data_IF_093131454825
#
_entry.id   IF_093131454825
#
_cell.length_a   1.000
_cell.length_b   1.000
_cell.length_c   1.000
_cell.angle_alpha   90.00
_cell.angle_beta   90.00
_cell.angle_gamma   90.00
#
_symmetry.space_group_name_H-M   'P 1'
#
loop_
_entity.id
_entity.type
_entity.pdbx_description
1 polymer ?
#
# COMPACT_ATOMS: atom_id res chain seq x y z
N UNK A 1 -44.54 -24.79 65.51
CA UNK A 1 -43.57 -23.31 65.53
C UNK A 1 -42.53 -24.19 64.64
N UNK A 2 -42.13 -25.38 64.96
CA UNK A 2 -40.47 -25.75 64.06
C UNK A 2 -40.83 -25.50 62.48
N UNK A 3 -41.84 -25.80 61.74
CA UNK A 3 -41.94 -25.81 60.65
C UNK A 3 -41.92 -24.43 59.74
N UNK A 4 -42.12 -23.21 61.08
CA UNK A 4 -41.87 -21.87 60.32
C UNK A 4 -40.21 -21.87 60.42
N UNK A 5 -39.97 -21.48 61.38
CA UNK A 5 -38.24 -21.84 61.41
C UNK A 5 -37.86 -22.57 60.71
N UNK A 6 -37.88 -23.61 60.44
CA UNK A 6 -37.43 -24.08 59.37
C UNK A 6 -37.21 -23.73 57.49
N UNK A 7 -39.11 -23.05 57.30
CA UNK A 7 -38.76 -22.45 56.39
C UNK A 7 -38.40 -21.08 56.59
N UNK A 8 -38.07 -20.53 57.37
CA UNK A 8 -37.65 -19.10 57.44
C UNK A 8 -35.71 -19.73 57.04
N UNK A 9 -35.02 -20.51 58.06
CA UNK A 9 -33.78 -20.49 57.30
C UNK A 9 -33.64 -21.62 55.60
N UNK A 10 -34.31 -22.41 55.43
CA UNK A 10 -33.88 -22.76 53.77
C UNK A 10 -34.10 -21.27 52.93
N UNK A 11 -35.14 -20.24 52.87
CA UNK A 11 -35.23 -18.80 52.17
C UNK A 11 -33.45 -17.90 52.83
N UNK A 12 -33.34 -18.08 54.11
CA UNK A 12 -32.18 -16.97 53.97
C UNK A 12 -30.45 -17.71 53.67
N UNK A 13 -30.67 -19.25 53.23
CA UNK A 13 -29.87 -20.04 52.94
C UNK A 13 -29.92 -19.48 51.26
N UNK A 14 -31.38 -19.07 50.97
CA UNK A 14 -31.25 -19.38 48.86
C UNK A 14 -30.86 -17.77 48.84
N UNK A 15 -31.43 -16.80 49.60
CA UNK A 15 -30.84 -15.54 49.53
C UNK A 15 -29.27 -15.61 49.61
N UNK A 16 -28.76 -15.83 50.58
CA UNK A 16 -27.61 -15.85 50.52
C UNK A 16 -26.86 -16.38 49.66
N UNK A 17 -27.09 -17.44 49.00
CA UNK A 17 -26.50 -18.41 47.73
C UNK A 17 -26.70 -17.30 46.65
N UNK A 18 -28.19 -17.03 46.49
CA UNK A 18 -27.95 -16.02 45.37
C UNK A 18 -27.22 -14.80 45.42
N UNK A 19 -27.11 -14.28 46.72
CA UNK A 19 -25.94 -12.78 46.79
C UNK A 19 -24.90 -13.49 46.37
N UNK A 20 -24.31 -14.31 46.87
CA UNK A 20 -23.37 -15.01 46.36
C UNK A 20 -22.95 -15.25 44.64
N UNK A 21 -23.75 -15.56 44.40
CA UNK A 21 -23.87 -15.84 43.10
C UNK A 21 -23.93 -14.65 42.39
N UNK A 22 -24.77 -14.03 42.34
CA UNK A 22 -24.85 -12.55 42.36
C UNK A 22 -23.14 -11.20 41.82
N UNK A 23 -23.06 -11.34 43.35
CA UNK A 23 -21.86 -10.91 43.65
C UNK A 23 -20.16 -11.84 43.02
N UNK A 24 -19.90 -12.77 42.93
CA UNK A 24 -19.16 -13.48 41.67
C UNK A 24 -19.65 -13.23 40.34
N UNK A 25 -20.33 -13.23 40.15
CA UNK A 25 -21.00 -12.49 38.68
C UNK A 25 -20.10 -11.25 37.95
N UNK A 26 -20.92 -10.34 39.44
CA UNK A 26 -20.50 -9.24 39.48
C UNK A 26 -18.77 -8.20 39.55
N UNK A 27 -18.01 -9.31 40.11
CA UNK A 27 -16.64 -9.63 40.41
C UNK A 27 -15.83 -9.89 39.42
N UNK A 28 -16.52 -11.16 38.72
CA UNK A 28 -16.04 -11.53 37.26
C UNK A 28 -15.52 -10.60 36.00
N UNK A 29 -17.21 -10.14 36.12
CA UNK A 29 -17.18 -8.60 35.58
C UNK A 29 -15.98 -7.35 35.54
N UNK A 30 -15.77 -7.30 36.75
CA UNK A 30 -14.88 -6.40 37.43
C UNK A 30 -13.92 -6.14 37.17
N UNK A 31 -13.63 -7.56 37.01
CA UNK A 31 -11.98 -8.34 36.66
C UNK A 31 -11.58 -8.19 35.35
N UNK A 32 -11.91 -7.04 34.68
CA UNK A 32 -11.13 -6.61 33.25
C UNK A 32 -10.29 -6.70 33.35
N UNK A 33 -9.83 -7.61 32.28
CA UNK A 33 -8.36 -7.87 31.99
C UNK A 33 -7.58 -6.21 31.83
N UNK A 34 -6.62 -5.74 32.22
CA UNK A 34 -6.17 -4.17 31.85
C UNK A 34 -5.28 -4.41 30.79
N UNK A 35 -6.03 -4.15 30.06
CA UNK A 35 -5.14 -4.47 28.67
C UNK A 35 -3.96 -3.18 29.13
N UNK A 36 -2.67 -3.58 28.26
CA UNK A 36 -1.56 -2.50 28.72
C UNK A 36 -2.08 -1.76 27.25
N UNK A 37 -1.77 -0.92 27.99
CA UNK A 37 -2.00 0.61 26.95
C UNK A 37 -0.70 0.95 26.42
N UNK A 38 -0.80 0.44 25.03
CA UNK A 38 0.30 1.06 24.22
C UNK A 38 0.64 2.55 24.19
N UNK A 39 1.64 2.71 24.57
CA UNK A 39 1.73 4.72 24.66
C UNK A 39 0.81 5.26 23.41
N UNK A 40 0.07 6.10 23.98
CA UNK A 40 -0.72 7.10 23.04
C UNK A 40 0.11 7.71 21.86
N UNK A 41 -0.35 7.57 20.54
CA UNK A 41 0.10 7.40 19.38
C UNK A 41 0.48 9.48 19.71
N UNK A 42 1.54 10.10 19.13
CA UNK A 42 2.24 11.08 19.76
C UNK A 42 1.15 12.04 18.58
N UNK A 43 0.31 13.29 19.14
CA UNK A 43 -0.22 14.27 18.43
C UNK A 43 -0.01 14.52 17.37
N UNK A 44 -0.60 14.07 15.97
CA UNK A 44 -0.19 14.58 15.27
C UNK A 44 -0.11 16.27 14.98
N UNK A 45 1.30 16.88 14.42
CA UNK A 45 1.41 18.15 14.31
C UNK A 45 0.44 18.65 13.21
N UNK A 46 -0.32 19.34 13.56
CA UNK A 46 -1.14 20.03 11.82
C UNK A 46 0.10 19.72 11.07
N UNK A 47 0.26 19.55 10.42
CA UNK A 47 1.45 19.70 9.03
C UNK A 47 1.51 21.24 8.63
N UNK A 48 2.82 21.41 9.14
CA UNK A 48 3.02 22.59 8.16
C UNK A 48 2.74 22.56 6.94
N UNK A 49 2.67 23.33 6.07
CA UNK A 49 2.65 23.96 4.80
C UNK A 49 3.62 23.03 4.05
N UNK A 50 3.79 21.70 4.10
CA UNK A 50 4.36 20.75 3.34
C UNK A 50 3.94 21.22 1.80
N UNK A 51 4.84 22.09 1.07
CA UNK A 51 4.45 22.33 -0.15
C UNK A 51 4.73 21.08 -0.96
N UNK A 52 3.62 20.13 -0.78
CA UNK A 52 3.87 19.11 -1.97
C UNK A 52 4.03 19.29 -3.15
N UNK A 53 4.90 20.06 -3.51
CA UNK A 53 5.43 20.35 -5.27
C UNK A 53 4.99 18.58 -5.41
N UNK A 54 4.40 18.32 -6.58
CA UNK A 54 4.33 17.17 -7.17
C UNK A 54 5.56 16.66 -6.93
N UNK A 55 5.62 15.59 -5.88
CA UNK A 55 6.95 14.76 -5.82
C UNK A 55 7.29 13.75 -6.58
N UNK A 56 7.19 13.96 -8.14
CA UNK A 56 7.62 13.31 -8.78
C UNK A 56 8.31 12.07 -8.63
N UNK A 57 7.51 11.15 -8.63
CA UNK A 57 7.69 9.51 -8.27
C UNK A 57 9.25 9.48 -8.91
N UNK A 58 10.42 9.03 -8.31
CA UNK A 58 11.32 8.98 -8.55
C UNK A 58 11.24 8.14 -10.38
N UNK A 59 11.98 8.65 -11.15
CA UNK A 59 11.50 8.68 -12.64
C UNK A 59 12.46 7.16 -12.56
N UNK A 60 11.36 6.10 -12.96
CA UNK A 60 11.91 4.89 -12.73
C UNK A 60 13.16 4.97 -14.01
N UNK A 61 14.02 3.37 -13.47
CA UNK A 61 15.51 3.67 -13.72
C UNK A 61 15.59 3.84 -15.42
N UNK A 62 16.25 5.07 -16.07
CA UNK A 62 16.46 5.34 -17.63
C UNK A 62 16.94 3.49 -17.69
N UNK A 63 16.26 2.71 -18.46
CA UNK A 63 16.33 1.45 -19.11
C UNK A 63 16.68 2.33 -20.75
N UNK A 64 17.28 3.08 -21.01
CA UNK A 64 17.92 2.95 -22.15
C UNK A 64 19.22 2.75 -22.92
N UNK A 65 19.83 2.25 -24.09
CA UNK A 65 21.46 2.35 -23.93
C UNK A 65 21.70 2.77 -25.62
N UNK A 66 22.47 3.33 -25.43
CA UNK A 66 23.26 4.37 -26.41
C UNK A 66 22.92 3.48 -27.73
N UNK A 67 22.54 4.04 -29.19
CA UNK A 67 22.21 3.30 -29.86
C UNK A 67 23.95 2.96 -30.77
N UNK A 68 24.06 1.70 -31.56
CA UNK A 68 25.44 1.63 -32.04
C UNK A 68 25.70 2.16 -33.24
N UNK A 69 27.05 2.14 -33.73
CA UNK A 69 27.24 2.79 -34.84
C UNK A 69 26.32 3.12 -35.92
N UNK A 70 25.98 4.22 -36.17
CA UNK A 70 25.01 4.65 -37.45
C UNK A 70 23.49 4.37 -37.02
N UNK A 71 23.51 4.99 -36.04
CA UNK A 71 21.42 4.94 -35.30
C UNK A 71 20.87 3.88 -34.90
N UNK A 72 21.40 2.05 -35.09
CA UNK A 72 21.39 1.75 -34.71
C UNK A 72 20.89 0.80 -33.45
N UNK A 73 19.95 -0.32 -33.43
CA UNK A 73 19.83 -0.31 -32.13
C UNK A 73 20.29 -2.26 -31.85
N UNK A 74 20.71 -2.69 -30.42
CA UNK A 74 21.17 -3.66 -30.60
C UNK A 74 19.86 -4.81 -30.24
N UNK A 75 20.27 -5.70 -30.44
CA UNK A 75 18.76 -7.05 -30.08
C UNK A 75 18.60 -6.77 -28.84
N UNK A 76 19.23 -6.75 -27.64
CA UNK A 76 18.40 -6.71 -26.53
C UNK A 76 17.67 -5.27 -26.39
N UNK A 77 17.66 -4.30 -27.52
CA UNK A 77 16.95 -3.41 -26.76
C UNK A 77 16.35 -2.36 -28.29
N UNK A 78 15.33 -3.28 -29.23
CA UNK A 78 15.29 -3.21 -30.59
C UNK A 78 14.26 -1.76 -30.59
N UNK A 79 14.23 -1.11 -29.63
CA UNK A 79 12.50 -0.06 -29.79
C UNK A 79 13.87 1.09 -30.27
N UNK A 80 13.63 1.56 -30.98
CA UNK A 80 13.90 3.12 -31.46
C UNK A 80 13.68 4.25 -31.23
N UNK A 81 14.28 5.01 -30.24
CA UNK A 81 13.53 6.10 -29.59
C UNK A 81 14.19 7.67 -30.63
N UNK A 82 13.41 8.19 -30.81
CA UNK A 82 14.06 9.73 -31.85
C UNK A 82 13.70 11.10 -30.44
N UNK A 83 14.90 11.71 -29.93
CA UNK A 83 14.49 12.38 -28.65
C UNK A 83 13.70 13.46 -29.36
N UNK A 84 14.08 14.05 -30.76
CA UNK A 84 13.71 15.33 -31.58
C UNK A 84 12.27 15.31 -31.67
N UNK A 85 11.58 13.92 -32.26
CA UNK A 85 10.09 14.01 -32.44
C UNK A 85 9.23 13.47 -31.10
N UNK A 86 9.93 13.07 -30.06
CA UNK A 86 9.61 12.21 -28.72
C UNK A 86 8.44 11.21 -29.07
N UNK A 87 8.92 10.37 -30.37
CA UNK A 87 8.76 9.15 -31.02
C UNK A 87 9.81 7.99 -30.89
N UNK A 88 9.40 6.50 -30.78
CA UNK A 88 9.90 5.22 -30.51
C UNK A 88 9.12 4.66 -31.59
N UNK A 89 10.03 4.01 -32.75
CA UNK A 89 9.68 3.31 -33.69
C UNK A 89 10.08 1.48 -32.94
N UNK A 90 9.19 0.57 -33.45
CA UNK A 90 8.89 -0.59 -33.28
C UNK A 90 9.74 -1.21 -34.58
N UNK A 91 9.90 -2.53 -34.17
CA UNK A 91 10.44 -3.25 -35.66
C UNK A 91 9.19 -3.56 -36.42
N UNK A 92 9.48 -3.42 -37.56
CA UNK A 92 8.14 -3.53 -38.71
C UNK A 92 7.21 -2.30 -39.00
N UNK A 93 7.57 -1.22 -38.38
CA UNK A 93 7.13 0.10 -38.99
C UNK A 93 7.81 0.55 -40.26
N UNK A 94 7.28 0.84 -40.51
CA UNK A 94 7.75 1.47 -41.89
C UNK A 94 8.79 2.67 -41.94
N UNK A 95 8.71 3.45 -40.98
CA UNK A 95 9.83 4.25 -40.61
C UNK A 95 10.99 3.64 -39.49
N UNK A 96 11.12 2.29 -39.01
CA UNK A 96 11.80 1.73 -37.89
C UNK A 96 13.11 1.77 -39.14
N UNK A 97 13.53 1.07 -40.27
CA UNK A 97 14.75 0.83 -40.71
C UNK A 97 15.72 2.52 -41.09
N UNK A 98 14.62 3.33 -41.26
CA UNK A 98 15.32 4.72 -42.02
C UNK A 98 15.69 5.70 -40.55
N UNK A 99 14.92 5.30 -39.21
CA UNK A 99 15.15 5.83 -38.32
C UNK A 99 16.65 5.39 -37.84
N UNK A 100 17.38 6.77 -37.38
CA UNK A 100 18.20 6.93 -36.67
C UNK A 100 18.24 7.26 -35.35
N UNK A 101 18.18 6.13 -34.35
CA UNK A 101 17.79 6.21 -33.03
C UNK A 101 18.76 7.45 -32.19
N UNK A 102 18.02 8.15 -31.44
CA UNK A 102 18.74 8.68 -30.13
C UNK A 102 19.42 7.73 -28.86
N UNK A 103 18.09 6.91 -28.85
CA UNK A 103 18.31 6.36 -27.66
C UNK A 103 17.32 4.75 -28.24
N UNK A 104 17.58 3.93 -27.31
CA UNK A 104 17.20 2.32 -28.12
C UNK A 104 16.94 1.55 -26.43
N UNK A 105 15.38 1.11 -26.45
CA UNK A 105 14.72 0.25 -25.22
C UNK A 105 14.66 -0.58 -25.71
N UNK A 106 14.17 -1.62 -24.75
CA UNK A 106 13.90 -2.84 -24.48
C UNK A 106 12.58 -3.48 -24.83
N UNK A 107 11.52 -2.33 -23.77
CA UNK A 107 10.53 -2.24 -23.65
C UNK A 107 9.76 -1.04 -24.15
N UNK A 108 8.58 -1.27 -24.54
CA UNK A 108 7.58 0.09 -25.09
C UNK A 108 7.44 1.14 -23.66
N UNK A 109 6.98 0.32 -22.20
CA UNK A 109 7.01 1.25 -21.20
C UNK A 109 8.04 1.74 -21.09
N UNK A 110 9.13 1.04 -21.08
CA UNK A 110 10.50 2.18 -21.24
C UNK A 110 10.66 3.37 -21.70
N UNK A 111 10.41 3.33 -22.84
CA UNK A 111 10.42 4.88 -23.94
C UNK A 111 9.13 5.28 -23.66
N UNK A 112 7.68 4.77 -23.41
CA UNK A 112 6.78 5.64 -22.78
C UNK A 112 7.07 6.55 -21.40
N UNK A 113 7.88 5.61 -20.34
CA UNK A 113 8.41 6.04 -19.07
C UNK A 113 8.83 7.61 -19.20
N UNK A 114 10.23 7.31 -20.55
CA UNK A 114 10.81 8.42 -20.94
C UNK A 114 10.46 9.31 -21.85
N UNK A 115 8.97 9.71 -21.48
CA UNK A 115 8.63 10.99 -22.37
C UNK A 115 8.31 10.66 -23.82
N UNK A 116 8.42 9.44 -24.32
CA UNK A 116 7.97 9.12 -26.20
C UNK A 116 6.76 8.42 -26.20
N UNK A 117 6.51 8.45 -27.39
CA UNK A 117 4.79 7.58 -28.22
C UNK A 117 5.49 7.18 -29.19
N UNK A 118 3.82 5.97 -29.67
CA UNK A 118 4.53 5.02 -29.98
C UNK A 118 3.96 6.41 -31.80
N UNK A 119 5.42 5.78 -32.61
CA UNK A 119 5.18 6.17 -33.76
C UNK A 119 3.85 5.76 -35.05
N UNK A 120 3.09 6.40 -35.65
CA UNK A 120 1.95 5.89 -36.58
C UNK A 120 2.77 4.56 -37.31
N UNK A 121 2.39 3.80 -37.70
CA UNK A 121 2.22 2.55 -38.47
C UNK A 121 3.13 3.07 -39.77
#
# INVERSE_FOLDING_TARGET
MLRRTLRSGVRLGLFAGIALAIYRVLQARQAQPEIPVRDPWPPVAPPEPVNVGLAEAPAPPQEWVAPIDGGACPVSHPIKGKLSSKIFHLPGMFAYDRTNADRCYATEAAAEADGLHRAKR
#
